data_IF_589614940935
#
_entry.id   IF_589614940935
#
_cell.length_a   1.000
_cell.length_b   1.000
_cell.length_c   1.000
_cell.angle_alpha   90.00
_cell.angle_beta   90.00
_cell.angle_gamma   90.00
#
_symmetry.space_group_name_H-M   'P 1'
#
loop_
_entity.id
_entity.type
_entity.pdbx_description
1 polymer ?
#
# COMPACT_ATOMS: atom_id res chain seq x y z
N UNK A 1 12.59 -15.88 -11.16
CA UNK A 1 12.48 -15.61 -9.52
C UNK A 1 11.37 -15.28 -9.37
N UNK A 2 10.32 -15.12 -7.80
CA UNK A 2 9.28 -15.10 -7.60
C UNK A 2 9.88 -14.00 -6.62
N UNK A 3 9.44 -12.63 -6.44
CA UNK A 3 10.02 -12.48 -4.96
C UNK A 3 8.98 -12.22 -4.10
N UNK A 4 9.26 -12.55 -2.70
CA UNK A 4 8.58 -12.62 -1.24
C UNK A 4 8.04 -11.52 -0.69
N UNK A 5 7.28 -11.29 -0.37
CA UNK A 5 6.66 -10.39 -0.02
C UNK A 5 5.63 -10.38 1.38
N UNK A 6 6.08 -9.39 2.20
CA UNK A 6 5.53 -9.12 3.62
C UNK A 6 4.71 -8.20 3.78
N UNK A 7 3.43 -7.92 4.19
CA UNK A 7 2.45 -7.23 4.00
C UNK A 7 1.49 -6.93 5.04
N UNK A 8 2.27 -5.52 5.86
CA UNK A 8 1.92 -5.35 7.05
C UNK A 8 0.87 -4.38 7.52
N UNK A 9 0.29 -4.24 8.25
CA UNK A 9 -1.49 -3.44 8.30
C UNK A 9 -1.90 -3.68 6.90
N UNK A 10 -2.12 -4.56 6.26
CA UNK A 10 -2.30 -5.33 4.99
C UNK A 10 -4.00 -4.64 4.50
N UNK A 11 -4.39 -4.50 5.80
CA UNK A 11 -6.36 -4.33 5.36
C UNK A 11 -6.84 -5.04 4.39
N UNK A 12 -7.98 -5.36 3.95
CA UNK A 12 -7.95 -6.15 2.86
C UNK A 12 -7.23 -6.04 1.59
N UNK A 13 -6.11 -6.03 1.40
CA UNK A 13 -4.97 -6.41 0.51
C UNK A 13 -4.65 -5.69 -0.44
N UNK A 14 -4.84 -4.00 -0.19
CA UNK A 14 -4.61 -2.99 -1.21
C UNK A 14 -3.53 -3.05 -2.32
N UNK A 15 -1.82 -3.00 -1.40
CA UNK A 15 -0.89 -3.36 -1.23
C UNK A 15 -0.55 -4.40 -2.07
N UNK A 16 -1.02 -5.50 -1.47
CA UNK A 16 -1.21 -6.90 -1.76
C UNK A 16 -1.46 -7.41 -3.15
N UNK A 17 -2.24 -7.01 -3.45
CA UNK A 17 -2.85 -6.72 -5.14
C UNK A 17 -1.78 -5.97 -6.04
N UNK A 18 -1.28 -4.92 -5.71
CA UNK A 18 -0.67 -4.42 -6.79
C UNK A 18 0.86 -5.07 -6.48
N UNK A 19 1.42 -6.11 -5.85
CA UNK A 19 2.44 -6.52 -5.96
C UNK A 19 2.26 -7.52 -7.00
N UNK A 20 0.83 -8.61 -6.53
CA UNK A 20 0.81 -9.68 -6.99
C UNK A 20 0.15 -10.07 -8.02
N UNK A 21 -0.89 -9.15 -8.64
CA UNK A 21 -1.56 -9.11 -9.76
C UNK A 21 -0.68 -9.04 -11.27
N UNK A 22 -0.70 -9.98 -12.12
CA UNK A 22 0.47 -9.40 -13.43
C UNK A 22 -0.09 -7.96 -13.98
N UNK A 23 -1.73 -8.31 -13.78
CA UNK A 23 -1.93 -6.94 -14.71
C UNK A 23 -1.42 -5.80 -14.12
N UNK A 24 -0.78 -5.55 -13.06
CA UNK A 24 0.27 -4.56 -12.54
C UNK A 24 1.56 -4.79 -12.37
N UNK A 25 2.16 -5.38 -11.24
CA UNK A 25 3.48 -5.13 -11.42
C UNK A 25 4.06 -6.63 -11.82
N UNK A 26 3.03 -7.93 -10.99
CA UNK A 26 3.37 -9.46 -10.72
C UNK A 26 4.89 -9.40 -10.64
N UNK A 27 4.97 -10.90 -10.47
CA UNK A 27 6.17 -11.84 -10.17
C UNK A 27 6.91 -11.45 -8.04
N UNK A 28 5.56 -10.94 -8.26
CA UNK A 28 5.69 -11.19 -6.13
C UNK A 28 5.17 -12.12 -5.75
N UNK A 29 5.16 -12.57 -4.42
CA UNK A 29 4.33 -13.39 -3.63
C UNK A 29 4.03 -13.05 -2.17
N UNK A 30 2.87 -12.63 -1.98
CA UNK A 30 2.67 -12.40 -0.54
C UNK A 30 2.96 -13.83 0.35
N UNK A 31 3.77 -13.60 1.11
CA UNK A 31 4.01 -14.79 2.04
C UNK A 31 3.75 -14.83 3.92
N UNK A 32 3.68 -13.70 4.23
CA UNK A 32 2.63 -12.83 5.43
C UNK A 32 1.98 -11.53 4.59
N UNK A 33 0.65 -11.43 5.18
CA UNK A 33 0.27 -10.46 5.81
C UNK A 33 -0.44 -10.19 7.18
N UNK A 34 -0.30 -9.48 7.68
CA UNK A 34 -0.62 -9.13 9.00
C UNK A 34 -1.50 -7.50 9.25
N UNK A 35 -2.79 -7.85 9.97
CA UNK A 35 -3.42 -6.49 9.98
C UNK A 35 -4.52 -6.97 11.40
N UNK A 36 -4.69 -6.37 12.69
CA UNK A 36 -5.81 -6.46 13.63
C UNK A 36 -6.83 -6.65 13.26
N UNK A 37 -7.37 -5.94 12.09
CA UNK A 37 -9.31 -6.06 11.57
C UNK A 37 -9.48 -7.55 11.28
N UNK A 38 -10.02 -8.42 11.99
CA UNK A 38 -10.78 -10.04 11.39
C UNK A 38 -11.03 -9.60 10.19
N UNK A 39 -12.45 -8.77 9.69
CA UNK A 39 -13.12 -8.23 8.54
C UNK A 39 -12.16 -8.27 7.41
N UNK A 40 -10.91 -7.54 7.98
CA UNK A 40 -9.98 -7.47 6.76
C UNK A 40 -9.02 -8.25 6.33
N UNK A 41 -8.73 -9.39 7.40
CA UNK A 41 -7.85 -10.78 7.41
C UNK A 41 -8.87 -11.43 6.84
N UNK A 42 -10.24 -11.64 6.97
CA UNK A 42 -10.62 -12.76 5.89
C UNK A 42 -11.35 -12.38 4.49
N UNK A 43 -11.42 -11.05 4.28
CA UNK A 43 -10.97 -10.71 3.23
C UNK A 43 -9.93 -11.10 2.21
N UNK A 44 -8.68 -10.58 2.79
CA UNK A 44 -7.49 -10.93 2.21
C UNK A 44 -7.18 -12.56 2.21
N UNK A 45 -7.24 -13.09 3.31
CA UNK A 45 -7.34 -14.48 3.04
C UNK A 45 -8.15 -14.94 1.87
N UNK A 46 -9.26 -14.79 1.43
CA UNK A 46 -9.83 -15.08 0.39
C UNK A 46 -9.38 -14.62 -0.87
N UNK A 47 -8.83 -13.91 -0.67
CA UNK A 47 -8.05 -12.94 -2.47
C UNK A 47 -6.43 -13.14 -2.49
N UNK A 48 -5.92 -13.79 -1.60
CA UNK A 48 -4.30 -14.02 -1.40
C UNK A 48 -4.35 -15.24 -1.19
N UNK A 49 -2.94 -16.04 -1.35
CA UNK A 49 -2.64 -17.72 -1.11
C UNK A 49 -1.49 -17.43 -0.11
N UNK A 50 -0.88 -16.60 0.39
CA UNK A 50 -0.02 -16.17 1.24
C UNK A 50 -0.61 -16.37 2.79
N UNK A 51 -0.10 -16.28 4.03
CA UNK A 51 -0.45 -16.63 5.42
C UNK A 51 -1.03 -14.94 5.86
N UNK A 52 -1.87 -15.17 6.02
CA UNK A 52 -2.89 -13.90 6.52
C UNK A 52 -3.02 -14.24 8.39
N UNK A 53 -3.14 -13.15 8.97
CA UNK A 53 -2.83 -13.34 10.66
C UNK A 53 -3.53 -12.05 11.01
N UNK A 54 -4.67 -12.15 11.74
CA UNK A 54 -5.15 -11.62 12.63
C UNK A 54 -4.52 -11.09 14.08
N UNK A 55 -3.37 -10.03 14.38
CA UNK A 55 -3.21 -9.99 15.44
C UNK A 55 -2.52 -8.02 15.56
N UNK A 56 -1.92 -8.10 16.68
CA UNK A 56 -1.28 -6.95 16.56
C UNK A 56 0.20 -7.13 16.55
N UNK A 57 0.61 -5.95 15.42
CA UNK A 57 2.06 -6.24 15.27
C UNK A 57 2.99 -6.81 15.98
N UNK A 58 3.03 -5.77 17.38
CA UNK A 58 4.00 -5.52 18.66
C UNK A 58 3.71 -7.18 19.35
N UNK A 59 2.46 -7.43 19.49
CA UNK A 59 2.14 -8.67 19.73
C UNK A 59 2.95 -10.02 19.53
N UNK A 60 2.18 -9.72 18.06
CA UNK A 60 2.64 -11.05 17.09
C UNK A 60 4.05 -11.44 17.00
N UNK A 61 5.29 -9.97 16.93
CA UNK A 61 6.22 -10.00 17.01
C UNK A 61 7.05 -10.46 18.03
N UNK A 62 6.30 -10.32 19.64
CA UNK A 62 7.50 -11.40 20.25
C UNK A 62 7.13 -12.82 20.46
N UNK A 63 6.11 -13.44 19.84
CA UNK A 63 5.75 -15.30 19.95
C UNK A 63 6.31 -16.08 18.15
N UNK A 64 6.57 -14.58 17.54
CA UNK A 64 6.74 -15.06 16.10
C UNK A 64 8.02 -15.33 15.34
N UNK A 65 8.28 -15.97 14.75
CA UNK A 65 9.27 -15.73 13.70
C UNK A 65 9.27 -15.00 12.85
N UNK A 66 9.94 -13.81 12.07
CA UNK A 66 9.62 -13.43 11.32
C UNK A 66 10.20 -14.03 9.56
N UNK A 67 9.33 -14.67 8.75
CA UNK A 67 9.54 -15.11 7.83
C UNK A 67 10.24 -14.23 6.98
N UNK A 68 11.84 -15.05 5.99
CA UNK A 68 12.57 -14.70 5.14
C UNK A 68 11.28 -13.39 3.81
N UNK A 69 11.98 -12.44 3.50
CA UNK A 69 11.00 -11.88 2.54
C UNK A 69 12.51 -10.95 1.85
N UNK A 70 12.39 -10.87 0.83
CA UNK A 70 12.56 -9.59 -0.30
C UNK A 70 12.27 -8.10 -0.20
N UNK A 71 10.61 -8.31 -0.08
CA UNK A 71 10.15 -6.53 0.34
C UNK A 71 9.48 -6.69 1.42
N UNK A 72 9.23 -5.80 2.13
CA UNK A 72 7.88 -5.31 3.18
C UNK A 72 7.44 -4.22 2.82
N UNK A 73 6.01 -4.50 2.08
CA UNK A 73 5.38 -3.57 2.18
C UNK A 73 3.99 -3.15 3.65
N UNK A 74 3.27 -1.96 3.42
CA UNK A 74 2.26 -1.48 4.22
C UNK A 74 2.31 -0.31 4.80
N UNK A 75 1.31 0.05 5.62
CA UNK A 75 0.57 1.61 5.74
C UNK A 75 0.23 1.78 7.38
N UNK A 76 1.46 1.46 8.18
CA UNK A 76 1.20 2.11 9.90
C UNK A 76 0.23 3.16 9.95
N UNK A 77 -0.94 2.51 11.32
CA UNK A 77 -2.07 3.58 10.98
C UNK A 77 -1.27 4.72 11.47
N UNK A 78 -2.08 6.03 11.17
CA UNK A 78 -1.66 7.25 10.73
C UNK A 78 -2.53 8.16 12.25
N UNK A 79 -3.12 7.43 12.83
CA UNK A 79 -4.35 8.06 14.03
C UNK A 79 -3.20 9.07 14.82
N UNK A 80 -1.97 9.22 15.17
CA UNK A 80 -1.62 10.24 15.92
C UNK A 80 -1.73 11.89 14.87
N UNK A 81 -1.90 11.12 13.34
CA UNK A 81 -1.24 12.95 12.21
C UNK A 81 -2.65 12.97 12.00
N UNK A 82 -4.24 12.36 12.41
CA UNK A 82 -5.39 13.04 11.72
C UNK A 82 -5.05 14.55 12.37
N UNK A 83 -5.66 15.35 11.63
CA UNK A 83 -5.85 16.46 11.70
C UNK A 83 -7.69 16.77 13.04
N UNK A 84 -8.42 15.95 12.84
CA UNK A 84 -9.49 15.70 13.86
C UNK A 84 -8.60 15.32 15.40
N UNK A 85 -7.27 14.63 15.49
CA UNK A 85 -6.88 14.53 16.88
C UNK A 85 -6.26 15.40 17.26
N UNK A 86 -7.07 16.12 18.60
CA UNK A 86 -6.24 17.52 18.99
C UNK A 86 -4.87 16.87 20.34
N UNK A 87 -5.05 16.27 20.46
CA UNK A 87 -4.14 15.29 21.23
C UNK A 87 -3.08 14.71 20.31
N UNK A 88 -1.76 15.37 20.32
CA UNK A 88 -0.88 15.16 19.60
C UNK A 88 0.21 14.52 19.77
N UNK A 89 0.39 14.47 21.25
CA UNK A 89 1.30 14.05 22.02
C UNK A 89 1.04 12.65 22.81
N UNK A 90 1.55 11.51 22.69
CA UNK A 90 1.70 10.21 23.91
C UNK A 90 0.91 9.52 23.44
N UNK A 91 0.08 9.42 21.72
CA UNK A 91 -0.65 8.11 20.89
C UNK A 91 0.51 7.09 20.90
N UNK A 92 0.50 6.04 21.67
CA UNK A 92 1.08 4.76 20.84
C UNK A 92 1.20 4.33 19.82
N UNK A 93 0.12 4.34 19.38
CA UNK A 93 -0.33 4.09 17.33
C UNK A 93 0.72 5.32 16.56
N UNK A 94 1.48 6.30 17.02
CA UNK A 94 2.69 6.70 16.35
C UNK A 94 3.42 5.82 15.99
N UNK A 95 3.72 4.78 17.09
CA UNK A 95 5.13 4.37 17.08
C UNK A 95 4.78 3.12 16.29
N UNK A 96 3.81 2.81 15.73
CA UNK A 96 3.59 1.42 15.03
C UNK A 96 4.59 1.50 13.56
N UNK A 97 5.09 2.35 13.08
CA UNK A 97 5.84 2.81 12.37
C UNK A 97 7.69 1.61 12.60
N UNK A 98 8.00 1.55 13.90
CA UNK A 98 9.08 0.90 14.81
C UNK A 98 9.20 -0.59 14.60
N UNK A 99 7.84 -1.40 14.71
CA UNK A 99 7.95 -2.93 14.51
C UNK A 99 7.84 -2.92 13.05
N UNK A 100 7.47 -1.99 12.10
CA UNK A 100 7.16 -1.95 10.90
C UNK A 100 8.95 -2.09 10.35
N UNK A 101 9.80 -1.34 10.75
CA UNK A 101 11.61 -1.15 10.20
C UNK A 101 11.77 -2.18 11.02
N UNK A 102 11.60 -3.10 11.76
CA UNK A 102 12.48 -4.20 12.74
C UNK A 102 11.80 -5.36 12.18
N UNK A 103 10.59 -5.70 11.73
CA UNK A 103 9.76 -6.57 10.98
C UNK A 103 11.13 -6.66 9.52
N UNK A 104 11.01 -5.21 8.64
CA UNK A 104 11.83 -5.35 7.60
C UNK A 104 13.62 -5.85 7.78
N UNK A 105 14.12 -5.23 8.77
CA UNK A 105 15.70 -5.72 8.93
C UNK A 105 15.27 -7.29 9.37
N UNK A 106 14.46 -8.31 10.15
CA UNK A 106 13.98 -9.14 10.83
C UNK A 106 14.15 -10.21 9.46
N UNK A 107 13.14 -9.88 8.59
CA UNK A 107 12.85 -10.60 7.28
C UNK A 107 13.89 -10.75 6.41
N UNK A 108 15.44 -9.78 6.54
CA UNK A 108 16.05 -9.62 5.79
C UNK A 108 16.02 -9.31 4.09
N UNK A 109 14.78 -8.50 4.61
CA UNK A 109 13.75 -7.55 3.33
C UNK A 109 15.00 -6.56 2.76
N UNK A 110 15.66 -6.63 1.15
CA UNK A 110 16.13 -5.82 0.33
C UNK A 110 15.73 -4.01 -0.13
N UNK A 111 14.20 -4.06 0.39
CA UNK A 111 13.62 -2.57 0.16
C UNK A 111 12.61 -2.90 0.76
N UNK A 112 12.03 -1.70 1.29
CA UNK A 112 10.61 -1.87 2.15
C UNK A 112 9.58 -0.40 1.29
N UNK A 113 8.49 -0.39 1.44
CA UNK A 113 7.63 0.33 0.95
C UNK A 113 6.59 0.96 2.16
N UNK A 114 6.78 1.69 2.50
CA UNK A 114 5.92 2.79 3.42
C UNK A 114 4.83 3.68 3.53
N UNK A 115 3.78 3.18 2.94
CA UNK A 115 2.95 4.73 2.79
C UNK A 115 2.14 4.75 4.21
N UNK A 116 1.95 6.12 3.68
CA UNK A 116 1.23 6.95 5.39
C UNK A 116 0.14 8.01 4.27
N UNK A 117 -0.28 8.76 5.10
CA UNK A 117 -0.55 10.11 4.95
C UNK A 117 0.21 10.90 4.64
N UNK A 118 -0.20 11.68 4.18
CA UNK A 118 0.53 13.34 3.27
C UNK A 118 1.02 14.17 4.28
N UNK A 119 0.62 14.11 5.85
CA UNK A 119 1.11 15.11 6.64
C UNK A 119 2.84 14.56 7.27
N UNK A 120 2.68 13.23 7.22
CA UNK A 120 3.84 12.29 7.51
C UNK A 120 5.17 13.12 7.18
N UNK A 121 5.20 13.78 5.69
CA UNK A 121 6.43 14.16 4.61
C UNK A 121 6.83 15.40 5.55
N UNK A 122 5.78 15.82 6.52
CA UNK A 122 6.26 17.10 7.42
C UNK A 122 6.50 17.09 8.90
N UNK A 123 6.39 15.63 9.16
CA UNK A 123 6.28 15.35 10.47
C UNK A 123 7.27 15.08 11.70
N UNK A 124 7.48 15.42 12.69
CA UNK A 124 8.91 14.68 13.20
C UNK A 124 9.44 13.03 13.27
N UNK A 125 8.10 12.77 13.14
CA UNK A 125 7.69 11.07 12.47
C UNK A 125 8.89 10.59 11.62
N UNK A 126 8.90 11.30 10.45
CA UNK A 126 9.74 10.99 9.07
C UNK A 126 11.00 11.35 9.79
N UNK A 127 11.63 11.67 10.74
CA UNK A 127 13.04 12.45 11.01
C UNK A 127 13.14 11.35 12.12
N UNK A 128 12.68 10.34 12.33
CA UNK A 128 12.42 9.33 13.45
C UNK A 128 12.74 7.72 12.58
N UNK A 129 11.69 7.56 11.45
CA UNK A 129 11.89 6.56 10.91
C UNK A 129 13.55 6.63 9.55
N UNK A 130 13.51 7.58 9.58
CA UNK A 130 14.95 7.92 8.67
C UNK A 130 16.01 7.06 9.15
N UNK A 131 16.95 7.96 10.45
CA UNK A 131 17.78 7.28 11.13
C UNK A 131 17.55 5.54 11.62
N UNK A 132 16.19 5.49 12.02
CA UNK A 132 15.39 4.38 12.09
C UNK A 132 16.18 2.85 11.32
N UNK A 133 15.83 3.24 10.19
CA UNK A 133 15.74 2.47 9.25
C UNK A 133 17.74 2.51 8.59
N UNK A 134 17.91 3.62 8.65
CA UNK A 134 19.78 3.54 8.24
C UNK A 134 20.35 2.56 9.13
N UNK A 135 19.62 3.06 10.37
CA UNK A 135 20.63 1.75 11.51
C UNK A 135 20.59 0.61 10.86
N UNK A 136 19.25 -0.34 10.65
CA UNK A 136 19.81 -1.25 9.56
C UNK A 136 20.18 -1.57 8.56
N UNK A 137 20.41 -0.43 7.54
CA UNK A 137 21.18 -0.43 6.96
C UNK A 137 20.79 -0.06 5.67
N UNK A 138 19.72 0.62 5.76
CA UNK A 138 18.47 0.70 4.33
C UNK A 138 18.73 2.64 4.27
N UNK A 139 19.23 2.71 3.19
CA UNK A 139 18.87 4.37 2.35
C UNK A 139 17.20 4.18 2.20
N UNK A 140 17.47 5.42 2.29
CA UNK A 140 15.75 5.84 2.53
C UNK A 140 15.56 7.30 1.71
N UNK A 141 14.20 7.24 0.94
CA UNK A 141 13.76 8.88 0.16
C UNK A 141 11.85 8.33 0.61
N UNK A 142 11.86 9.77 0.70
CA UNK A 142 10.25 10.32 1.03
C UNK A 142 9.48 11.08 -0.21
N UNK A 143 8.71 10.50 -0.41
CA UNK A 143 7.36 12.16 -1.43
C UNK A 143 6.39 11.47 -1.18
N UNK A 144 5.83 13.06 -1.57
CA UNK A 144 3.93 12.85 -1.30
C UNK A 144 3.85 13.18 -3.08
N UNK A 145 3.16 11.59 -3.22
CA UNK A 145 2.69 11.01 -4.26
C UNK A 145 1.19 11.33 -4.48
N UNK A 146 0.49 11.96 -5.68
CA UNK A 146 -1.23 12.04 -5.97
C UNK A 146 -1.41 10.56 -6.78
N UNK A 147 -1.93 9.58 -6.29
CA UNK A 147 -2.58 8.57 -7.43
C UNK A 147 -3.10 9.20 -8.84
N UNK A 148 -3.81 10.53 -8.58
CA UNK A 148 -3.96 10.48 -9.97
C UNK A 148 -2.67 10.59 -10.97
N UNK A 149 -1.78 11.39 -10.80
CA UNK A 149 -0.63 11.05 -11.65
C UNK A 149 -0.01 10.07 -11.95
N UNK A 150 -0.66 8.67 -11.37
CA UNK A 150 -0.13 7.65 -11.71
C UNK A 150 -1.70 6.71 -12.40
N UNK A 151 -2.73 7.90 -13.04
CA UNK A 151 -3.65 6.31 -13.59
C UNK A 151 -4.74 6.18 -12.51
N UNK A 152 -5.10 6.47 -11.47
CA UNK A 152 -5.42 6.09 -10.68
C UNK A 152 -6.94 7.10 -10.86
N UNK A 153 -8.48 6.74 -10.45
CA UNK A 153 -9.61 7.55 -10.81
C UNK A 153 -10.02 8.54 -9.60
N UNK A 154 -8.98 9.00 -8.93
CA UNK A 154 -9.16 9.17 -7.83
C UNK A 154 -8.09 10.60 -7.39
N UNK A 155 -8.15 11.40 -6.84
CA UNK A 155 -7.02 12.36 -6.65
C UNK A 155 -6.89 12.38 -5.11
N UNK A 156 -5.42 11.22 -4.32
CA UNK A 156 -5.17 10.88 -2.93
C UNK A 156 -3.89 10.91 -3.07
N UNK A 157 -3.75 11.75 -2.07
CA UNK A 157 -2.04 12.19 -1.89
C UNK A 157 -1.77 11.42 -0.85
N UNK A 158 -0.12 10.79 -0.81
CA UNK A 158 0.23 10.50 0.48
C UNK A 158 1.69 10.35 0.06
N UNK A 159 2.34 10.46 1.44
CA UNK A 159 3.46 9.81 1.80
C UNK A 159 3.93 8.26 1.48
N UNK A 160 5.14 8.55 0.42
CA UNK A 160 5.55 7.21 0.54
C UNK A 160 6.85 6.69 1.04
N UNK A 161 7.47 6.37 1.88
CA UNK A 161 8.88 6.31 2.34
C UNK A 161 9.62 4.93 1.62
N UNK A 162 10.54 4.84 0.65
CA UNK A 162 11.07 3.71 0.27
C UNK A 162 12.31 3.67 1.04
N UNK A 163 13.04 2.70 1.37
CA UNK A 163 14.21 1.94 2.25
C UNK A 163 14.60 0.73 1.16
N UNK A 164 15.47 1.18 0.88
CA UNK A 164 16.73 -0.16 -0.27
C UNK A 164 18.04 -0.09 0.95
N UNK A 165 18.69 -1.38 0.53
CA UNK A 165 19.63 -1.68 1.19
C UNK A 165 21.29 -1.86 -0.59
N UNK A 166 22.40 -1.52 0.21
CA UNK A 166 23.53 -1.31 -0.84
C UNK A 166 23.41 -2.42 -2.00
N UNK A 167 23.30 -3.71 -1.52
CA UNK A 167 22.83 -4.76 -2.99
C UNK A 167 22.12 -4.57 -4.03
N UNK A 168 20.96 -3.36 -3.50
CA UNK A 168 19.75 -2.92 -4.73
C UNK A 168 20.06 -1.68 -5.13
N UNK A 169 20.30 -1.98 -6.57
CA UNK A 169 20.63 -0.13 -7.13
C UNK A 169 19.43 0.92 -6.99
N UNK A 170 19.69 1.86 -6.65
CA UNK A 170 19.84 3.05 -6.44
C UNK A 170 17.82 3.11 -7.08
N UNK A 171 16.79 3.19 -6.58
CA UNK A 171 15.87 3.31 -7.49
C UNK A 171 15.65 4.79 -7.76
N UNK A 172 14.73 4.78 -9.23
CA UNK A 172 14.31 6.35 -9.79
C UNK A 172 12.81 6.52 -8.64
N UNK A 173 12.70 6.99 -7.43
CA UNK A 173 12.05 7.88 -6.79
C UNK A 173 12.35 9.52 -6.82
N UNK A 174 11.28 10.07 -6.99
CA UNK A 174 9.42 9.17 -7.09
C UNK A 174 9.57 8.72 -8.78
N UNK A 175 8.77 8.02 -8.89
CA UNK A 175 8.08 7.86 -10.17
C UNK A 175 8.40 8.54 -10.73
N UNK A 176 8.23 8.98 -12.37
CA UNK A 176 7.57 9.88 -13.11
C UNK A 176 6.55 9.27 -13.19
N UNK A 177 5.60 11.05 -13.43
CA UNK A 177 4.01 10.54 -13.78
C UNK A 177 3.35 10.09 -14.75
N UNK A 178 2.77 9.63 -15.18
CA UNK A 178 2.05 8.62 -16.27
C UNK A 178 0.51 9.24 -16.45
N UNK A 179 0.36 10.76 -15.79
CA UNK A 179 -1.05 11.32 -15.80
C UNK A 179 -0.94 12.49 -15.44
N UNK A 180 -1.07 13.73 -16.09
CA UNK A 180 -1.24 14.64 -15.49
C UNK A 180 -2.59 15.87 -15.35
N UNK A 181 -2.72 17.18 -14.17
CA UNK A 181 -3.71 17.37 -13.99
C UNK A 181 -4.43 18.31 -15.47
N UNK A 182 -6.01 17.91 -15.69
CA UNK A 182 -6.70 18.73 -16.92
C UNK A 182 -5.99 20.41 -17.25
N UNK A 183 -5.34 20.79 -15.86
CA UNK A 183 -4.89 22.09 -16.09
C UNK A 183 -3.33 22.22 -16.78
N UNK A 184 -3.13 21.00 -17.04
CA UNK A 184 -1.63 20.75 -17.57
C UNK A 184 -1.52 21.01 -18.62
N UNK A 185 -0.53 22.05 -19.57
CA UNK A 185 -0.70 22.29 -21.03
C UNK A 185 0.22 20.78 -21.49
N UNK A 186 1.14 20.30 -20.33
CA UNK A 186 2.08 19.08 -21.34
C UNK A 186 1.31 17.70 -21.88
N UNK A 187 2.29 17.11 -22.23
CA UNK A 187 1.87 15.92 -23.17
C UNK A 187 1.54 14.61 -22.48
N UNK A 188 1.47 14.94 -21.10
CA UNK A 188 0.73 13.57 -20.60
C UNK A 188 -0.75 13.87 -20.35
N UNK A 189 -1.55 12.10 -20.81
CA UNK A 189 -2.57 12.02 -20.38
C UNK A 189 -3.22 12.99 -19.41
N UNK A 190 -4.50 13.49 -19.50
CA UNK A 190 -5.05 13.86 -18.35
C UNK A 190 -5.70 12.60 -16.97
N UNK A 191 -5.72 12.91 -16.16
CA UNK A 191 -6.10 12.33 -14.93
C UNK A 191 -7.58 11.43 -15.73
N UNK A 192 -7.86 10.15 -15.00
CA UNK A 192 -8.79 9.62 -15.36
C UNK A 192 -9.61 9.85 -14.39
N UNK A 193 -11.03 9.67 -14.99
CA UNK A 193 -12.44 10.03 -13.78
C UNK A 193 -13.03 8.96 -13.14
N UNK A 194 -14.08 9.41 -11.96
CA UNK A 194 -14.78 8.15 -11.43
C UNK A 194 -15.64 7.63 -12.74
N UNK A 195 -16.11 8.26 -13.75
CA UNK A 195 -16.93 8.22 -15.30
C UNK A 195 -16.10 7.54 -15.87
N UNK A 196 -14.97 7.31 -16.09
CA UNK A 196 -13.70 6.16 -16.80
C UNK A 196 -13.97 5.34 -16.06
N UNK A 197 -14.22 4.98 -14.58
CA UNK A 197 -14.42 3.81 -14.13
C UNK A 197 -15.42 3.21 -13.60
N UNK A 198 -16.52 3.54 -13.85
CA UNK A 198 -17.53 2.96 -13.81
C UNK A 198 -18.32 2.95 -15.18
N UNK A 199 -17.91 3.57 -16.22
CA UNK A 199 -18.96 4.07 -17.36
C UNK A 199 -19.61 2.42 -18.02
N UNK A 200 -19.33 1.52 -18.03
CA UNK A 200 -19.57 -0.22 -18.12
C UNK A 200 -20.42 -0.54 -17.18
N UNK A 201 -20.63 0.13 -15.69
CA UNK A 201 -21.80 -0.65 -15.03
C UNK A 201 -22.87 -0.30 -15.72
N UNK A 202 -24.00 -0.82 -15.25
CA UNK A 202 -25.74 -0.47 -15.64
C UNK A 202 -25.76 0.19 -14.84
N UNK A 203 -26.84 1.55 -15.36
CA UNK A 203 -27.56 2.56 -14.40
C UNK A 203 -27.66 2.05 -13.27
N UNK A 204 -27.74 2.65 -12.59
CA UNK A 204 -28.43 2.46 -10.89
C UNK A 204 -29.71 1.78 -10.71
N UNK A 205 -30.49 1.03 -10.96
CA UNK A 205 -31.79 0.76 -10.74
C UNK A 205 -32.22 1.30 -9.50
N UNK A 206 -33.65 2.43 -9.56
CA UNK A 206 -33.90 3.11 -8.69
C UNK A 206 -34.61 1.86 -7.69
N UNK A 207 -33.90 1.20 -6.33
CA UNK A 207 -34.13 0.63 -5.48
C UNK A 207 -35.47 1.19 -4.67
N UNK A 208 -36.42 0.06 -4.89
CA UNK A 208 -37.56 0.43 -3.61
C UNK A 208 -36.72 0.34 -2.59
N UNK A 209 -37.54 1.42 -1.08
CA UNK A 209 -36.64 0.95 -0.09
C UNK A 209 -36.81 -0.30 0.67
N UNK A 210 -35.96 -1.11 0.89
CA UNK A 210 -35.97 -2.44 0.97
C UNK A 210 -35.33 -3.66 0.58
N UNK A 211 -35.49 -3.44 -1.14
CA UNK A 211 -34.97 -4.18 -1.75
C UNK A 211 -33.32 -4.62 -2.41
N UNK A 212 -32.45 -5.17 -1.53
CA UNK A 212 -30.96 -5.25 -2.50
C UNK A 212 -31.42 -5.62 -4.06
N UNK A 213 -31.01 -5.24 -5.24
CA UNK A 213 -30.51 -6.16 -6.31
C UNK A 213 -30.01 -7.43 -6.15
N UNK A 214 -30.59 -8.72 -6.78
CA UNK A 214 -29.96 -9.48 -6.41
C UNK A 214 -28.10 -10.07 -7.15
N UNK A 215 -28.04 -9.24 -7.64
CA UNK A 215 -26.76 -8.70 -8.13
C UNK A 215 -25.66 -7.65 -7.25
N UNK A 216 -26.29 -7.64 -5.88
CA UNK A 216 -25.72 -6.49 -4.94
C UNK A 216 -25.46 -8.03 -3.90
N UNK A 217 -25.79 -8.92 -4.44
CA UNK A 217 -25.23 -10.05 -3.34
C UNK A 217 -23.50 -10.07 -3.91
N UNK A 218 -22.84 -9.82 -3.39
CA UNK A 218 -21.21 -9.50 -3.12
C UNK A 218 -21.04 -11.22 -3.31
N UNK A 219 -21.23 -11.71 -4.90
CA UNK A 219 -19.91 -12.70 -5.13
C UNK A 219 -18.72 -12.29 -5.09
N UNK A 220 -17.90 -13.49 -4.60
CA UNK A 220 -16.81 -13.19 -4.41
C UNK A 220 -15.95 -12.25 -5.51
N UNK A 221 -16.39 -12.51 -6.44
CA UNK A 221 -16.07 -11.59 -8.06
C UNK A 221 -16.23 -10.06 -7.71
N UNK A 222 -17.64 -9.46 -7.43
CA UNK A 222 -17.73 -8.10 -6.92
C UNK A 222 -17.39 -7.43 -5.98
N UNK A 223 -17.19 -8.13 -4.95
CA UNK A 223 -15.84 -7.91 -3.87
C UNK A 223 -14.41 -7.79 -4.45
N UNK A 224 -14.18 -8.63 -5.48
CA UNK A 224 -12.84 -8.73 -6.03
C UNK A 224 -12.78 -7.31 -7.18
N UNK A 225 -13.83 -7.17 -7.20
CA UNK A 225 -14.23 -5.68 -8.30
C UNK A 225 -14.32 -4.95 -7.85
N UNK A 226 -14.85 -4.29 -6.94
CA UNK A 226 -15.02 -3.29 -5.60
C UNK A 226 -13.49 -3.16 -5.22
N UNK A 227 -12.60 -4.39 -4.14
CA UNK A 227 -11.37 -4.08 -4.28
C UNK A 227 -10.87 -3.71 -5.04
N UNK A 228 -10.69 -4.14 -6.46
CA UNK A 228 -10.19 -3.88 -7.35
C UNK A 228 -10.29 -2.54 -8.13
N UNK A 229 -11.56 -1.80 -7.61
CA UNK A 229 -11.60 -0.61 -8.22
C UNK A 229 -11.31 0.82 -7.21
N UNK A 230 -11.21 0.24 -5.70
CA UNK A 230 -10.52 1.17 -5.10
C UNK A 230 -8.77 0.40 -4.98
N UNK A 231 -8.49 -0.47 -5.19
CA UNK A 231 -7.07 -0.38 -5.42
C UNK A 231 -6.56 -0.39 -7.03
N UNK A 232 -6.94 -0.25 -7.56
CA UNK A 232 -6.85 0.24 -8.94
C UNK A 232 -5.89 2.13 -8.93
N UNK A 233 -6.60 2.13 -7.38
CA UNK A 233 -6.62 3.41 -6.99
C UNK A 233 -5.12 3.55 -6.20
N UNK A 234 -4.68 2.75 -5.97
CA UNK A 234 -3.32 2.99 -4.92
C UNK A 234 -2.08 2.09 -5.84
N UNK A 235 -1.03 2.74 -6.43
CA UNK A 235 0.09 2.33 -6.72
C UNK A 235 0.71 1.23 -7.96
N UNK A 236 -0.44 1.17 -8.98
CA UNK A 236 0.09 -0.10 -9.77
C UNK A 236 1.21 0.26 -10.57
N UNK A 237 1.50 1.05 -11.01
CA UNK A 237 2.48 1.39 -12.04
C UNK A 237 3.50 2.19 -11.33
N UNK A 238 3.50 2.55 -10.44
CA UNK A 238 4.66 3.20 -9.29
C UNK A 238 5.57 2.01 -8.58
N UNK A 239 4.62 0.97 -8.27
CA UNK A 239 5.26 -0.43 -7.70
C UNK A 239 6.13 -0.69 -8.87
N UNK A 240 5.40 -0.93 -10.15
CA UNK A 240 6.60 -1.75 -11.23
C UNK A 240 7.47 -0.83 -11.78
N UNK A 241 7.37 0.50 -11.52
CA UNK A 241 8.87 1.40 -11.57
C UNK A 241 10.15 1.19 -10.83
N UNK A 242 9.16 1.40 -9.43
CA UNK A 242 10.43 0.81 -8.08
C UNK A 242 11.07 -0.23 -8.27
N UNK A 243 10.61 -1.64 -9.12
CA UNK A 243 11.10 -3.16 -8.87
C UNK A 243 11.46 -3.64 -10.12
N UNK A 244 11.06 -2.84 -11.52
CA UNK A 244 12.08 -3.23 -12.73
C UNK A 244 13.63 -2.68 -12.52
N UNK A 245 13.56 -2.01 -11.62
CA UNK A 245 15.43 -2.00 -10.98
C UNK A 245 15.92 -3.32 -10.37
N UNK A 246 15.11 -3.87 -9.79
CA UNK A 246 15.16 -5.05 -8.56
C UNK A 246 15.57 -6.19 -9.87
N UNK A 247 14.66 -6.74 -10.85
CA UNK A 247 14.51 -7.88 -11.85
C UNK A 247 15.86 -7.74 -12.56
N UNK A 248 16.88 -7.10 -12.42
CA UNK A 248 18.08 -6.49 -13.79
C UNK A 248 19.31 -6.99 -13.05
N UNK A 249 19.28 -7.24 -11.38
CA UNK A 249 20.72 -7.96 -11.19
C UNK A 249 20.91 -9.27 -10.56
#
# INVERSE_FOLDING_TARGET
>A
MILRVIDLFSGAGGMSLGFEDPRFCGGFEIVLSLDNDEAAVKTHTANFRGKAVCANIEDWLKDNVVPQADVVIGGPPCQGFSLLNKKRSGDERRALWEPYIEIANMSGARVFVMENVAELYRSPELDEIKPKAHHYGFKTRASVLNSADYGAFQTRKRTIVIGWRDAVSTPQFPPLPTHASPDDEGNLPPWRTVQDAISDLPPQMKLKSGELPPWIFISSETQRLKALSVTKQCLPEETALIFSAMRRN
#
